data_IF_323989006236
#
_entry.id   IF_323989006236
#
_cell.length_a   1.000
_cell.length_b   1.000
_cell.length_c   1.000
_cell.angle_alpha   90.00
_cell.angle_beta   90.00
_cell.angle_gamma   90.00
#
_symmetry.space_group_name_H-M   'P 1'
#
loop_
_entity.id
_entity.type
_entity.pdbx_description
1 polymer ?
#
# COMPACT_ATOMS: atom_id res chain seq x y z
N UNK A 1 11.54 5.73 17.81
CA UNK A 1 9.91 6.08 17.12
C UNK A 1 9.44 6.72 17.53
N UNK A 2 8.72 7.57 17.06
CA UNK A 2 7.37 8.41 17.78
C UNK A 2 6.31 7.11 17.65
N UNK A 3 5.48 7.27 18.57
CA UNK A 3 4.28 6.28 19.03
C UNK A 3 3.17 6.70 17.90
N UNK A 4 2.50 6.06 17.15
CA UNK A 4 1.48 5.76 16.21
C UNK A 4 0.38 6.83 16.42
N UNK A 5 0.17 7.29 17.42
CA UNK A 5 -1.04 7.96 18.57
C UNK A 5 -0.57 9.55 18.19
N UNK A 6 0.63 9.41 18.66
CA UNK A 6 1.21 10.97 17.98
C UNK A 6 1.71 11.46 16.46
N UNK A 7 1.80 10.36 15.89
CA UNK A 7 1.98 10.91 14.78
C UNK A 7 0.57 11.26 13.76
N UNK A 8 -0.50 10.43 13.92
CA UNK A 8 -2.26 10.36 13.78
C UNK A 8 -2.46 11.70 14.71
N UNK A 9 -2.07 12.43 15.71
CA UNK A 9 -2.76 13.11 16.22
C UNK A 9 -1.61 14.50 15.54
N UNK A 10 -0.43 14.25 14.84
CA UNK A 10 0.16 15.54 13.98
C UNK A 10 -0.71 15.65 12.61
N UNK A 11 -1.20 14.57 12.24
CA UNK A 11 -2.02 14.35 10.87
C UNK A 11 -3.15 15.02 10.77
N UNK A 12 -3.61 14.68 12.27
CA UNK A 12 -5.14 14.90 12.35
C UNK A 12 -5.60 16.15 12.22
N UNK A 13 -4.54 16.95 13.27
CA UNK A 13 -4.18 18.23 13.74
C UNK A 13 -3.53 19.30 13.45
N UNK A 14 -2.45 18.98 13.08
CA UNK A 14 -1.36 19.60 12.56
C UNK A 14 -1.90 20.40 10.83
N UNK A 15 -2.13 21.62 11.25
CA UNK A 15 -2.25 22.62 10.30
C UNK A 15 -0.51 23.03 8.94
N UNK A 16 -1.14 22.51 7.96
CA UNK A 16 -0.10 22.76 7.04
C UNK A 16 -0.47 23.30 5.75
N UNK A 17 -0.25 24.52 5.48
CA UNK A 17 0.21 24.93 4.68
C UNK A 17 -0.44 25.02 3.25
N UNK A 18 -0.47 23.92 2.40
CA UNK A 18 -0.17 23.69 1.44
C UNK A 18 0.95 23.71 0.28
N UNK A 19 0.92 22.92 -0.61
CA UNK A 19 1.80 22.51 -1.54
C UNK A 19 1.89 24.04 -2.19
N UNK A 20 3.65 24.52 -1.81
CA UNK A 20 3.96 26.03 -2.21
C UNK A 20 5.11 25.65 -3.78
N UNK A 21 4.59 24.58 -4.69
CA UNK A 21 4.72 24.31 -6.05
C UNK A 21 6.26 24.28 -5.87
N UNK A 22 7.34 24.05 -5.03
CA UNK A 22 8.50 23.98 -5.12
C UNK A 22 8.62 22.23 -4.73
N UNK A 23 9.91 21.59 -5.31
CA UNK A 23 10.22 20.43 -4.94
C UNK A 23 10.31 19.90 -3.84
N UNK A 24 10.05 19.04 -3.25
CA UNK A 24 10.51 18.15 -1.99
C UNK A 24 12.09 17.95 -1.55
N UNK A 25 12.34 18.40 -0.76
CA UNK A 25 13.47 18.19 0.09
C UNK A 25 13.71 16.43 0.37
N UNK A 26 14.70 16.00 0.13
CA UNK A 26 15.12 14.66 0.34
C UNK A 26 14.54 14.52 2.02
N UNK A 27 14.14 13.47 2.20
CA UNK A 27 13.78 12.93 3.68
C UNK A 27 14.41 11.62 4.26
N UNK A 28 14.99 11.45 4.95
CA UNK A 28 15.70 9.92 5.54
C UNK A 28 15.28 9.76 6.76
N UNK A 29 14.52 8.67 6.84
CA UNK A 29 14.34 8.30 8.48
C UNK A 29 14.47 6.73 8.78
N UNK A 30 15.08 6.39 9.89
CA UNK A 30 15.53 4.85 10.09
C UNK A 30 15.19 4.34 11.24
N UNK A 31 14.84 3.20 11.28
CA UNK A 31 14.42 2.75 12.65
C UNK A 31 15.29 1.03 12.61
N UNK A 32 16.29 1.33 13.60
CA UNK A 32 17.30 -0.07 13.57
C UNK A 32 16.83 -0.97 14.72
N UNK A 33 16.74 -2.18 15.00
CA UNK A 33 16.80 -3.03 16.05
C UNK A 33 15.10 -3.30 15.99
N UNK A 34 14.31 -3.07 14.82
CA UNK A 34 13.15 -3.53 14.84
C UNK A 34 12.81 -4.74 15.13
N UNK A 35 12.18 -5.74 16.23
CA UNK A 35 11.43 -6.44 16.60
C UNK A 35 9.94 -6.61 16.28
N UNK A 36 9.67 -7.82 15.40
CA UNK A 36 8.35 -8.33 14.98
C UNK A 36 7.91 -9.48 16.51
N UNK A 37 6.09 -8.66 16.35
CA UNK A 37 5.32 -9.44 16.93
C UNK A 37 4.67 -10.54 16.47
N UNK A 38 4.91 -11.40 16.69
CA UNK A 38 4.05 -12.75 16.20
C UNK A 38 2.28 -12.54 16.18
N UNK A 39 1.87 -12.07 17.02
CA UNK A 39 0.29 -11.77 16.86
C UNK A 39 -0.35 -10.60 16.32
N UNK A 40 0.86 -9.72 15.80
CA UNK A 40 0.27 -9.05 14.87
C UNK A 40 0.78 -9.51 13.77
N UNK A 41 1.93 -10.33 13.31
CA UNK A 41 1.52 -10.71 11.98
C UNK A 41 0.64 -11.67 11.56
N UNK A 42 0.56 -12.70 12.39
CA UNK A 42 -1.09 -13.67 12.34
C UNK A 42 -1.98 -12.23 12.11
N UNK A 43 -2.67 -11.16 12.77
CA UNK A 43 -3.45 -10.85 12.61
C UNK A 43 -3.42 -10.08 10.73
N UNK A 44 -2.59 -9.66 10.54
CA UNK A 44 -2.11 -9.03 9.33
C UNK A 44 -2.54 -10.44 8.51
N UNK A 45 -1.42 -11.43 8.60
CA UNK A 45 -1.92 -12.92 7.74
C UNK A 45 -3.50 -13.09 7.63
N UNK A 46 -4.30 -13.44 8.74
CA UNK A 46 -5.54 -13.28 8.71
C UNK A 46 -6.19 -12.48 7.88
N UNK A 47 -6.56 -10.55 8.18
CA UNK A 47 -7.04 -9.64 7.08
C UNK A 47 -6.58 -10.18 6.28
N UNK A 48 -5.50 -10.35 5.56
CA UNK A 48 -4.74 -10.31 4.06
C UNK A 48 -4.82 -11.61 3.65
N UNK A 49 -5.25 -12.51 4.04
CA UNK A 49 -5.58 -14.22 3.48
C UNK A 49 -4.17 -14.95 3.12
N UNK A 50 -3.34 -14.38 3.98
CA UNK A 50 -1.61 -14.83 3.60
C UNK A 50 -2.04 -16.37 4.85
N UNK A 51 -1.22 -17.39 4.77
CA UNK A 51 -1.12 -18.26 5.21
C UNK A 51 0.16 -18.32 5.86
N UNK A 52 0.18 -18.03 7.52
CA UNK A 52 1.54 -18.11 8.63
C UNK A 52 1.86 -19.25 9.36
N UNK A 53 3.00 -19.50 8.99
CA UNK A 53 3.60 -20.70 9.25
C UNK A 53 4.18 -20.28 11.22
N UNK A 54 4.46 -19.16 11.38
CA UNK A 54 4.78 -18.90 12.72
C UNK A 54 6.08 -18.47 11.92
N UNK A 55 6.61 -18.96 11.38
CA UNK A 55 7.93 -18.30 10.68
C UNK A 55 8.03 -17.50 9.84
N UNK A 56 7.83 -18.11 8.77
CA UNK A 56 7.54 -16.78 7.39
C UNK A 56 6.96 -15.74 7.22
N UNK A 57 7.56 -14.09 7.44
CA UNK A 57 6.77 -13.25 6.93
C UNK A 57 6.11 -13.08 5.32
N UNK A 58 4.49 -12.80 5.59
CA UNK A 58 3.97 -12.46 4.29
C UNK A 58 4.75 -11.34 3.71
N UNK A 59 4.80 -11.31 2.64
CA UNK A 59 5.79 -10.65 1.93
C UNK A 59 5.82 -9.05 2.16
N UNK A 60 4.28 -8.43 2.10
CA UNK A 60 3.63 -7.02 2.07
C UNK A 60 3.73 -6.71 3.44
N UNK A 61 3.80 -7.53 4.93
CA UNK A 61 3.73 -7.14 6.23
C UNK A 61 4.78 -6.10 6.39
N UNK A 62 6.55 -6.31 6.16
CA UNK A 62 7.31 -5.45 5.97
C UNK A 62 7.16 -3.99 5.96
N UNK A 63 5.63 -3.41 4.82
CA UNK A 63 5.51 -2.73 4.63
C UNK A 63 4.53 -1.71 5.13
N UNK A 64 4.16 -2.74 6.56
CA UNK A 64 3.64 -1.93 7.73
C UNK A 64 4.64 -1.15 8.46
N UNK A 65 5.75 -1.50 8.79
CA UNK A 65 6.63 -1.26 9.53
C UNK A 65 7.47 0.31 8.59
N UNK A 66 7.70 -0.10 7.05
CA UNK A 66 7.88 1.52 6.18
C UNK A 66 6.17 2.22 6.34
N UNK A 67 5.10 2.06 6.51
CA UNK A 67 4.46 3.21 6.50
C UNK A 67 3.97 3.65 7.65
N UNK A 68 4.77 3.50 9.06
CA UNK A 68 4.77 4.21 10.11
C UNK A 68 6.08 5.16 9.79
N UNK A 69 7.28 4.61 8.95
CA UNK A 69 8.66 5.78 8.89
C UNK A 69 7.65 6.60 7.29
N UNK A 70 6.98 6.38 6.73
CA UNK A 70 6.22 7.22 5.61
C UNK A 70 5.21 8.06 6.52
N UNK A 71 4.56 7.34 7.54
CA UNK A 71 4.48 9.02 8.65
C UNK A 71 5.07 10.01 8.49
N UNK A 72 5.72 9.57 9.70
CA UNK A 72 7.29 10.72 10.38
C UNK A 72 7.46 11.38 9.53
N UNK A 73 7.91 10.81 8.05
CA UNK A 73 7.87 12.02 6.20
C UNK A 73 7.35 12.89 6.61
N UNK A 74 6.04 12.45 6.27
CA UNK A 74 4.96 13.05 5.99
C UNK A 74 4.03 14.15 7.39
N UNK A 75 4.65 13.69 8.76
CA UNK A 75 4.68 15.16 9.47
C UNK A 75 5.91 15.99 9.51
N UNK A 76 6.80 15.85 8.80
CA UNK A 76 8.06 16.00 9.22
C UNK A 76 7.64 17.70 8.44
N UNK A 77 8.41 18.96 9.18
CA UNK A 77 7.93 20.44 8.49
C UNK A 77 7.97 20.70 7.07
N UNK A 78 9.24 20.36 6.42
CA UNK A 78 9.20 20.26 4.99
C UNK A 78 8.04 19.85 4.22
N UNK A 79 7.47 19.12 4.29
CA UNK A 79 6.43 18.18 3.69
C UNK A 79 5.28 19.35 4.20
N UNK A 80 5.01 20.11 3.34
CA UNK A 80 3.78 21.54 3.88
C UNK A 80 2.75 21.61 3.53
N UNK A 81 1.90 19.87 2.71
CA UNK A 81 0.67 19.29 2.49
C UNK A 81 0.41 18.47 3.32
N UNK A 82 -0.98 18.11 3.51
CA UNK A 82 -1.40 17.35 4.15
C UNK A 82 -1.34 15.86 3.80
N UNK A 83 -1.51 15.07 4.71
CA UNK A 83 -1.23 13.70 4.08
C UNK A 83 -2.72 13.11 3.99
N UNK A 84 -3.34 13.75 4.62
CA UNK A 84 -4.82 13.00 4.58
C UNK A 84 -5.49 13.80 2.84
N UNK A 85 -6.11 12.72 2.24
CA UNK A 85 -6.30 13.30 0.63
C UNK A 85 -5.30 12.80 -0.19
N UNK A 86 -4.09 12.47 0.32
CA UNK A 86 -3.38 11.69 -0.57
C UNK A 86 -3.48 10.74 -1.61
N UNK A 87 -3.25 10.27 -2.80
CA UNK A 87 -3.55 9.07 -3.72
C UNK A 87 -2.50 8.15 -3.45
N UNK A 88 -1.97 6.63 -3.13
CA UNK A 88 -1.43 5.89 -3.57
C UNK A 88 -1.42 5.96 -5.04
N UNK A 89 -0.80 6.00 -5.70
CA UNK A 89 -0.71 5.63 -7.23
C UNK A 89 -0.37 4.22 -7.38
N UNK A 90 0.79 4.07 -7.14
CA UNK A 90 1.93 2.62 -7.84
C UNK A 90 3.02 2.07 -6.35
N UNK A 91 2.88 0.78 -6.38
CA UNK A 91 3.64 0.39 -5.38
C UNK A 91 4.55 -0.79 -5.86
N UNK A 92 5.64 -0.90 -5.89
CA UNK A 92 6.83 -1.76 -6.04
C UNK A 92 7.04 -2.52 -4.90
N UNK A 93 7.56 -4.01 -4.72
CA UNK A 93 7.95 -4.68 -3.69
C UNK A 93 8.69 -5.87 -4.33
N UNK A 94 10.07 -5.62 -3.76
CA UNK A 94 11.17 -6.49 -4.06
C UNK A 94 11.65 -7.35 -3.34
N UNK A 95 11.34 -8.58 -2.84
CA UNK A 95 12.05 -9.63 -1.87
C UNK A 95 12.54 -10.23 -2.40
N UNK A 96 14.09 -10.30 -1.86
CA UNK A 96 15.13 -10.98 -2.34
C UNK A 96 15.26 -11.96 -1.40
N UNK A 97 14.89 -12.44 -0.63
CA UNK A 97 14.60 -13.70 0.54
C UNK A 97 13.99 -13.44 1.40
N UNK A 98 12.76 -14.96 1.42
CA UNK A 98 12.08 -14.97 2.67
C UNK A 98 12.49 -14.21 4.00
N UNK A 99 11.49 -13.85 4.79
CA UNK A 99 12.23 -12.72 5.56
C UNK A 99 11.47 -13.78 6.98
N UNK A 100 12.47 -13.73 8.22
CA UNK A 100 11.71 -14.42 9.65
C UNK A 100 11.12 -13.69 10.13
N UNK A 101 9.98 -14.01 11.10
CA UNK A 101 9.24 -13.38 12.32
C UNK A 101 10.53 -13.44 13.51
N UNK A 102 11.54 -14.17 13.89
CA UNK A 102 13.00 -13.82 14.50
C UNK A 102 14.03 -12.93 14.11
N UNK A 103 14.14 -12.60 12.98
CA UNK A 103 14.62 -11.80 12.95
C UNK A 103 15.13 -10.62 13.24
N UNK A 104 15.69 -9.99 13.13
CA UNK A 104 15.77 -8.08 13.67
C UNK A 104 16.58 -7.65 12.53
N UNK A 105 15.41 -6.22 12.43
CA UNK A 105 15.20 -5.47 11.16
C UNK A 105 15.74 -4.29 11.16
N UNK A 106 16.46 -3.88 10.00
CA UNK A 106 16.78 -2.10 10.51
C UNK A 106 15.90 -1.82 8.93
N UNK A 107 15.11 -1.12 9.15
CA UNK A 107 13.98 -0.67 8.16
C UNK A 107 14.29 1.04 7.95
N UNK A 108 14.50 1.13 6.56
CA UNK A 108 14.93 3.04 6.38
C UNK A 108 13.76 3.25 5.45
N UNK A 109 13.56 4.59 5.05
CA UNK A 109 12.73 5.20 4.37
C UNK A 109 12.96 6.33 4.17
N UNK A 110 13.39 6.63 2.51
CA UNK A 110 13.71 7.80 1.84
C UNK A 110 12.91 8.57 0.59
N UNK A 111 12.04 10.07 1.57
CA UNK A 111 11.70 10.61 0.13
C UNK A 111 12.76 10.86 -0.97
N UNK A 112 12.41 10.73 -1.86
CA UNK A 112 13.78 10.38 -2.69
C UNK A 112 13.58 11.17 -4.43
N UNK A 113 12.35 11.62 -4.66
CA UNK A 113 11.73 12.15 -5.50
C UNK A 113 10.83 12.89 -5.84
N UNK A 114 10.58 14.04 -6.43
CA UNK A 114 9.04 14.82 -6.67
C UNK A 114 9.22 15.26 -8.39
N UNK A 115 7.56 15.28 -8.83
CA UNK A 115 7.80 15.72 -9.81
C UNK A 115 6.37 16.28 -10.22
N UNK A 116 5.82 17.50 -10.43
CA UNK A 116 4.70 18.20 -11.22
C UNK A 116 4.22 17.60 -12.09
N UNK A 117 3.42 17.27 -11.92
CA UNK A 117 2.46 16.52 -13.20
C UNK A 117 1.10 17.45 -13.67
N UNK A 118 0.16 17.53 -14.29
CA UNK A 118 -1.11 18.17 -14.81
C UNK A 118 -2.31 17.74 -13.85
N UNK A 119 -2.03 16.68 -12.51
CA UNK A 119 -2.78 15.89 -11.37
C UNK A 119 -2.48 16.60 -10.30
N UNK A 120 -1.03 17.14 -10.39
CA UNK A 120 -0.57 17.26 -9.14
C UNK A 120 0.54 17.06 -8.51
N UNK A 121 1.57 17.11 -7.30
CA UNK A 121 2.66 16.90 -7.19
C UNK A 121 2.47 15.19 -6.72
N UNK A 122 3.30 14.69 -8.27
CA UNK A 122 4.06 12.92 -7.73
C UNK A 122 5.26 13.18 -6.74
N UNK A 123 5.22 12.23 -6.32
CA UNK A 123 6.36 11.54 -5.13
C UNK A 123 6.65 10.36 -4.37
N UNK A 124 8.26 10.14 -4.64
CA UNK A 124 8.16 8.14 -4.77
C UNK A 124 9.44 8.56 -3.16
N UNK A 125 8.64 7.21 -2.19
CA UNK A 125 9.00 6.70 -1.26
C UNK A 125 10.19 5.62 -1.79
N UNK A 126 10.73 5.77 -1.11
CA UNK A 126 12.08 4.61 -1.10
C UNK A 126 12.08 4.02 0.01
N UNK A 127 11.29 2.32 0.08
CA UNK A 127 11.39 1.88 1.75
C UNK A 127 12.28 0.29 1.47
N UNK A 128 13.72 0.70 2.49
CA UNK A 128 14.51 -0.86 2.67
C UNK A 128 14.48 -1.37 3.56
N UNK A 129 14.47 -2.67 3.87
CA UNK A 129 14.39 -3.42 4.82
C UNK A 129 15.75 -4.73 4.57
N UNK A 130 16.60 -4.32 5.89
CA UNK A 130 18.05 -5.44 6.17
C UNK A 130 17.94 -6.04 7.20
N UNK A 131 18.50 -7.10 7.67
CA UNK A 131 18.83 -8.09 7.91
C UNK A 131 20.49 -8.59 8.29
N UNK A 132 21.27 -7.92 9.40
CA UNK A 132 22.69 -7.82 9.37
C UNK A 132 23.18 -7.39 8.21
N UNK A 133 22.85 -6.20 7.76
CA UNK A 133 23.26 -5.33 6.82
C UNK A 133 23.22 -5.66 5.21
N UNK A 134 22.60 -6.92 4.94
CA UNK A 134 21.89 -8.15 4.15
C UNK A 134 20.52 -7.31 4.11
N UNK A 135 20.38 -6.43 2.72
CA UNK A 135 18.97 -6.42 1.80
C UNK A 135 18.25 -7.20 1.58
N UNK A 136 17.05 -7.52 2.36
CA UNK A 136 16.10 -8.40 2.22
C UNK A 136 14.97 -8.31 1.81
N UNK A 137 14.35 -6.79 2.01
CA UNK A 137 13.26 -6.02 1.19
C UNK A 137 13.29 -4.53 0.75
N UNK A 138 12.85 -4.43 -0.52
CA UNK A 138 12.90 -2.93 -1.09
C UNK A 138 11.18 -2.92 -1.17
N UNK A 139 11.03 -1.57 -1.13
CA UNK A 139 9.83 -1.14 -1.48
C UNK A 139 10.10 0.35 -2.57
N UNK A 140 9.66 0.49 -3.25
CA UNK A 140 9.15 2.02 -3.77
C UNK A 140 7.03 2.34 -3.97
N UNK A 141 7.18 3.35 -3.54
CA UNK A 141 5.24 3.67 -3.04
C UNK A 141 5.58 5.29 -4.00
N UNK A 142 4.47 5.54 -4.83
CA UNK A 142 4.61 6.34 -5.84
C UNK A 142 3.09 7.40 -5.00
N UNK A 143 3.15 8.56 -4.66
CA UNK A 143 1.89 9.23 -4.26
C UNK A 143 1.76 10.15 -4.99
N UNK A 144 0.50 10.48 -5.01
CA UNK A 144 -0.34 12.01 -6.19
C UNK A 144 -0.42 13.05 -4.14
N UNK A 145 -0.19 13.90 -4.20
CA UNK A 145 -0.85 15.27 -3.71
C UNK A 145 -1.84 16.40 -5.24
N UNK A 146 -2.91 15.25 -4.41
CA UNK A 146 -4.00 16.20 -5.78
C UNK A 146 -4.27 17.60 -5.73
N UNK A 147 -4.09 18.00 -7.17
CA UNK A 147 -4.28 19.85 -7.18
C UNK A 147 -5.94 19.70 -7.88
N UNK A 148 -6.84 20.25 -8.07
CA UNK A 148 -7.71 20.47 -8.31
C UNK A 148 -8.01 21.61 -9.43
N UNK A 149 -7.79 20.88 -10.88
CA UNK A 149 -8.04 21.89 -11.86
C UNK A 149 -9.23 22.04 -12.44
N UNK A 150 -9.90 22.96 -12.64
CA UNK A 150 -11.28 23.31 -13.35
C UNK A 150 -11.65 22.59 -14.28
N UNK A 151 -12.60 21.67 -14.63
CA UNK A 151 -12.90 21.37 -15.71
C UNK A 151 -12.52 19.82 -16.56
N UNK A 152 -11.60 19.42 -15.71
CA UNK A 152 -10.84 18.48 -15.79
C UNK A 152 -11.39 17.13 -15.71
N UNK A 153 -11.83 16.36 -16.14
CA UNK A 153 -12.56 14.94 -15.66
C UNK A 153 -11.72 13.71 -16.55
N UNK A 154 -11.05 13.25 -15.04
CA UNK A 154 -9.96 11.86 -15.32
C UNK A 154 -11.25 10.86 -16.07
N UNK A 155 -10.35 10.84 -17.47
CA UNK A 155 -11.35 9.01 -17.99
C UNK A 155 -11.12 7.92 -17.14
N UNK A 156 -12.46 7.21 -16.65
CA UNK A 156 -12.21 5.94 -15.87
C UNK A 156 -11.08 4.90 -16.75
N UNK A 157 -10.21 4.36 -16.01
CA UNK A 157 -9.06 3.45 -16.61
C UNK A 157 -10.22 2.49 -16.69
N UNK A 158 -9.72 1.61 -18.48
CA UNK A 158 -10.21 0.30 -18.50
C UNK A 158 -9.32 -0.96 -18.12
N UNK A 159 -10.13 -2.21 -17.99
CA UNK A 159 -9.58 -3.24 -17.91
C UNK A 159 -8.85 -3.70 -18.73
N UNK A 160 -7.63 -4.11 -18.90
CA UNK A 160 -7.14 -5.35 -19.68
C UNK A 160 -7.89 -6.11 -20.52
N UNK A 161 -7.54 -6.43 -21.75
CA UNK A 161 -7.58 -7.90 -21.93
C UNK A 161 -6.95 -8.95 -21.41
N UNK A 162 -7.23 -9.95 -20.73
CA UNK A 162 -6.48 -10.88 -19.60
C UNK A 162 -7.26 -11.95 -19.67
N UNK A 163 -6.55 -13.13 -20.33
CA UNK A 163 -7.20 -14.38 -20.59
C UNK A 163 -6.73 -14.92 -18.67
N UNK A 164 -7.80 -14.82 -18.05
CA UNK A 164 -7.70 -15.37 -16.57
C UNK A 164 -7.75 -17.06 -16.60
N UNK A 165 -6.74 -17.23 -15.67
CA UNK A 165 -6.60 -18.82 -15.71
C UNK A 165 -7.80 -19.10 -14.51
N UNK A 166 -7.39 -18.28 -13.28
CA UNK A 166 -8.00 -18.30 -11.99
C UNK A 166 -8.97 -17.32 -11.56
N UNK A 167 -10.11 -17.50 -11.22
CA UNK A 167 -11.37 -16.27 -11.01
C UNK A 167 -11.81 -16.70 -9.76
N UNK A 168 -11.54 -15.35 -8.95
CA UNK A 168 -11.87 -15.38 -7.86
C UNK A 168 -13.27 -14.78 -7.06
N UNK A 169 -14.33 -14.79 -6.54
CA UNK A 169 -15.00 -13.52 -5.91
C UNK A 169 -14.53 -13.45 -4.40
N UNK A 170 -14.63 -12.74 -4.25
CA UNK A 170 -14.68 -11.50 -2.81
C UNK A 170 -15.06 -10.86 -2.31
N UNK A 171 -16.00 -11.07 -1.20
CA UNK A 171 -17.11 -9.96 -0.50
C UNK A 171 -15.69 -9.82 0.72
N UNK A 172 -16.30 -8.22 0.37
CA UNK A 172 -15.77 -7.34 1.08
C UNK A 172 -16.91 -6.81 2.07
N UNK A 173 -16.31 -6.62 3.66
CA UNK A 173 -17.73 -6.34 4.55
C UNK A 173 -17.10 -5.28 4.92
N UNK A 174 -17.90 -4.39 5.28
CA UNK A 174 -17.75 -2.94 6.26
C UNK A 174 -16.92 -2.73 7.32
N UNK A 175 -16.14 -3.54 8.11
CA UNK A 175 -15.44 -4.15 8.88
C UNK A 175 -14.21 -4.51 8.52
N UNK A 176 -13.85 -4.74 7.53
CA UNK A 176 -12.62 -5.08 6.94
C UNK A 176 -11.58 -3.65 6.87
N UNK A 177 -11.87 -2.85 6.61
CA UNK A 177 -10.80 -1.24 6.98
C UNK A 177 -10.59 -1.29 8.30
N UNK A 178 -11.54 -1.64 9.29
CA UNK A 178 -10.95 -1.37 10.65
C UNK A 178 -9.99 -2.58 11.13
N UNK A 179 -10.37 -3.59 10.43
CA UNK A 179 -9.79 -5.31 10.79
C UNK A 179 -8.33 -5.03 10.23
N UNK A 180 -8.28 -4.40 8.87
CA UNK A 180 -6.99 -4.41 8.61
C UNK A 180 -6.20 -3.25 9.17
N UNK A 181 -7.04 -1.53 9.55
CA UNK A 181 -6.10 -0.44 10.09
C UNK A 181 -5.81 -1.01 11.63
N UNK A 182 -6.31 -2.10 12.36
CA UNK A 182 -5.67 -2.66 13.41
C UNK A 182 -4.81 -3.31 13.29
N UNK A 183 -4.27 -4.42 11.89
CA UNK A 183 -3.13 -5.31 11.67
C UNK A 183 -2.37 -4.17 11.33
N UNK A 184 -2.37 -4.00 10.73
CA UNK A 184 -1.51 -2.52 9.88
C UNK A 184 -0.92 -1.48 10.08
N UNK A 185 -1.66 -0.97 11.32
CA UNK A 185 -1.27 0.90 11.56
C UNK A 185 -1.92 1.79 10.76
N UNK A 186 -2.54 1.56 9.43
CA UNK A 186 -2.99 2.08 8.95
C UNK A 186 -4.16 2.88 9.14
N UNK A 187 -4.46 3.55 10.08
CA UNK A 187 -6.10 4.71 10.31
C UNK A 187 -6.37 5.48 9.49
N UNK A 188 -6.05 6.05 8.18
CA UNK A 188 -6.37 6.99 7.29
C UNK A 188 -7.99 6.97 7.85
N UNK A 189 -8.53 7.83 7.85
CA UNK A 189 -10.29 8.09 8.46
C UNK A 189 -11.01 7.63 7.15
N UNK A 190 -10.41 7.52 5.65
CA UNK A 190 -11.59 7.31 4.99
C UNK A 190 -11.86 5.61 4.82
N UNK A 191 -10.95 5.42 5.28
CA UNK A 191 -11.25 3.70 5.82
C UNK A 191 -12.03 2.78 6.26
N UNK A 192 -12.35 3.50 7.84
CA UNK A 192 -12.93 3.75 8.88
C UNK A 192 -14.43 3.69 9.11
N UNK A 193 -14.72 4.96 8.57
CA UNK A 193 -16.49 5.54 8.81
C UNK A 193 -16.68 5.80 7.90
N UNK A 194 -18.55 5.32 7.27
CA UNK A 194 -19.20 6.47 6.82
C UNK A 194 -18.73 7.96 6.42
N UNK A 195 -19.08 8.78 7.59
CA UNK A 195 -18.60 9.77 7.63
C UNK A 195 -17.80 10.36 7.51
N UNK A 196 -17.12 9.30 7.90
CA UNK A 196 -15.79 10.36 7.91
C UNK A 196 -14.87 10.13 6.29
N UNK A 197 -15.68 9.44 5.18
CA UNK A 197 -15.14 8.84 4.55
C UNK A 197 -15.60 10.27 3.42
N UNK A 198 -17.02 10.54 3.95
CA UNK A 198 -17.45 11.61 2.87
C UNK A 198 -17.28 13.13 3.54
N UNK A 199 -16.79 13.28 4.32
CA UNK A 199 -16.27 14.41 4.70
C UNK A 199 -14.64 14.91 3.22
N UNK A 200 -14.18 13.74 3.07
CA UNK A 200 -12.74 13.30 1.86
C UNK A 200 -13.52 13.31 0.19
N UNK A 201 -15.19 13.65 0.37
CA UNK A 201 -15.70 13.51 -1.30
C UNK A 201 -16.16 12.02 -1.33
N UNK A 202 -15.93 10.69 -0.83
CA UNK A 202 -15.70 9.52 -0.73
C UNK A 202 -17.72 9.43 0.12
N UNK A 203 -18.58 8.44 -1.04
CA UNK A 203 -19.80 8.32 -0.97
C UNK A 203 -19.80 6.71 0.33
N UNK A 204 -18.71 6.38 0.25
CA UNK A 204 -18.97 5.05 1.31
C UNK A 204 -17.23 5.00 2.11
N UNK A 205 -17.05 3.91 2.56
CA UNK A 205 -15.71 3.69 3.29
C UNK A 205 -15.06 2.97 1.98
N UNK A 206 -13.94 3.19 1.84
CA UNK A 206 -12.68 2.52 0.59
C UNK A 206 -11.92 1.57 1.42
N UNK A 207 -11.64 0.20 1.08
CA UNK A 207 -10.64 -0.40 0.71
C UNK A 207 -9.26 -0.03 0.89
N UNK A 208 -8.31 -0.09 2.07
CA UNK A 208 -7.07 0.17 1.21
C UNK A 208 -6.40 -0.29 0.44
N UNK A 209 -5.33 0.21 -0.09
CA UNK A 209 -5.13 -0.04 -1.19
C UNK A 209 -3.93 -1.33 -1.09
N UNK A 210 -3.19 -1.11 -0.10
CA UNK A 210 -2.35 -2.17 0.29
C UNK A 210 -2.97 -3.64 0.69
N UNK A 211 -3.74 -3.44 1.58
CA UNK A 211 -4.95 -4.44 1.47
C UNK A 211 -5.33 -5.34 0.30
N UNK A 212 -5.64 -4.83 -1.02
CA UNK A 212 -5.68 -5.11 -2.04
C UNK A 212 -4.37 -5.89 -2.45
N UNK A 213 -3.34 -5.02 -2.56
CA UNK A 213 -2.54 -5.76 -3.05
C UNK A 213 -1.83 -6.74 -2.28
N UNK A 214 -1.71 -6.93 -1.17
CA UNK A 214 -1.66 -8.17 0.17
C UNK A 214 -2.48 -9.49 -0.43
N UNK A 215 -4.16 -9.47 -0.25
CA UNK A 215 -4.91 -9.72 -0.97
C UNK A 215 -4.81 -10.46 -2.25
N UNK A 216 -4.39 -9.73 -3.12
CA UNK A 216 -3.85 -10.44 -4.67
C UNK A 216 -2.96 -11.06 -4.52
N UNK A 217 -1.46 -10.77 -3.73
CA UNK A 217 -0.24 -11.47 -3.68
C UNK A 217 -0.99 -13.12 -3.17
N UNK A 218 -0.90 -12.93 -2.05
CA UNK A 218 -1.69 -14.26 -1.38
C UNK A 218 -2.43 -15.25 -2.31
N UNK A 219 -2.96 -14.50 -2.90
CA UNK A 219 -3.44 -16.07 -3.62
C UNK A 219 -2.47 -16.41 -5.17
N UNK A 220 -1.42 -15.77 -5.12
CA UNK A 220 -0.12 -16.05 -5.96
C UNK A 220 0.98 -17.14 -5.26
N UNK A 221 1.28 -16.95 -3.87
CA UNK A 221 2.11 -17.33 -3.05
C UNK A 221 2.50 -18.86 -3.45
N UNK A 222 1.58 -19.66 -3.70
CA UNK A 222 1.80 -21.00 -3.73
C UNK A 222 2.56 -21.52 -5.79
N UNK A 223 2.60 -20.58 -6.60
CA UNK A 223 3.07 -19.97 -7.62
C UNK A 223 4.81 -20.05 -6.94
N UNK A 224 4.77 -18.49 -6.48
CA UNK A 224 5.92 -17.68 -6.38
C UNK A 224 6.90 -18.92 -5.46
N UNK A 225 6.39 -19.18 -4.42
CA UNK A 225 7.47 -20.25 -3.22
C UNK A 225 8.15 -19.59 -2.75
N UNK A 226 9.51 -19.74 -2.32
CA UNK A 226 10.60 -18.84 -1.82
C UNK A 226 11.67 -18.27 -2.86
N UNK A 227 11.45 -18.42 -3.76
CA UNK A 227 12.15 -17.58 -5.09
C UNK A 227 12.13 -16.32 -4.41
N UNK A 228 12.93 -15.17 -5.47
CA UNK A 228 13.29 -14.21 -4.86
C UNK A 228 12.32 -13.57 -5.96
N UNK A 229 11.64 -12.13 -6.57
CA UNK A 229 10.48 -12.11 -6.20
C UNK A 229 10.53 -10.33 -6.57
N UNK A 230 9.59 -9.49 -7.64
CA UNK A 230 8.78 -8.01 -7.68
C UNK A 230 7.82 -8.09 -7.54
N UNK A 231 7.04 -7.74 -6.45
CA UNK A 231 5.31 -7.29 -7.16
C UNK A 231 5.09 -5.97 -7.73
N UNK A 232 4.85 -5.80 -8.63
CA UNK A 232 4.56 -4.09 -9.47
C UNK A 232 2.93 -4.07 -8.98
N UNK A 233 2.43 -2.96 -8.92
CA UNK A 233 1.06 -2.84 -8.78
C UNK A 233 0.56 -1.21 -9.03
N UNK A 234 -0.63 -1.35 -9.61
CA UNK A 234 -1.48 0.37 -10.12
C UNK A 234 -2.58 0.10 -9.28
N UNK A 235 -2.68 1.27 -8.73
CA UNK A 235 -4.15 1.36 -8.11
C UNK A 235 -5.12 2.37 -8.91
N UNK A 236 -6.01 1.76 -9.28
CA UNK A 236 -6.59 2.30 -10.75
C UNK A 236 -7.92 3.42 -9.66
N UNK A 237 -9.11 2.23 -9.27
CA UNK A 237 -10.25 2.78 -8.65
C UNK A 237 -10.52 2.40 -7.46
N UNK A 238 -11.10 3.32 -6.80
CA UNK A 238 -11.04 2.62 -5.58
C UNK A 238 -12.26 1.62 -5.15
N UNK A 239 -11.90 0.98 -4.17
CA UNK A 239 -13.28 -0.05 -3.69
C UNK A 239 -13.92 0.34 -2.83
N UNK A 240 -14.84 0.27 -3.04
CA UNK A 240 -16.18 1.14 -1.98
C UNK A 240 -16.29 -0.76 -1.01
N UNK A 241 -16.66 -0.17 0.50
CA UNK A 241 -17.28 -1.10 1.30
C UNK A 241 -18.66 -1.01 2.06
N UNK A 242 -19.59 -2.09 2.25
CA UNK A 242 -19.18 -3.35 1.48
C UNK A 242 -19.63 -3.49 -0.10
N UNK A 243 -19.20 -4.65 -0.65
CA UNK A 243 -18.69 -4.72 -2.06
C UNK A 243 -18.27 -5.93 -2.68
N UNK A 244 -18.44 -6.87 -4.06
CA UNK A 244 -18.14 -7.46 -4.24
C UNK A 244 -16.59 -7.34 -5.02
N UNK A 245 -16.22 -7.73 -5.42
CA UNK A 245 -14.77 -7.95 -6.46
C UNK A 245 -14.23 -9.13 -6.79
N UNK A 246 -14.16 -9.26 -8.18
CA UNK A 246 -13.44 -10.01 -9.18
C UNK A 246 -11.96 -10.35 -9.10
N UNK A 247 -11.13 -11.05 -8.65
CA UNK A 247 -9.69 -11.39 -8.55
C UNK A 247 -9.40 -12.02 -9.69
N UNK A 248 -8.50 -12.05 -10.79
CA UNK A 248 -8.05 -13.19 -11.50
C UNK A 248 -6.73 -12.44 -12.35
N UNK A 249 -6.09 -13.65 -12.10
CA UNK A 249 -4.53 -13.56 -13.16
C UNK A 249 -4.13 -14.52 -13.80
N UNK A 250 -2.84 -14.49 -14.88
CA UNK A 250 -2.94 -15.27 -16.04
C UNK A 250 -1.52 -15.56 -15.93
N UNK A 251 -0.79 -16.29 -16.57
CA UNK A 251 0.77 -16.99 -16.68
C UNK A 251 1.56 -15.91 -17.84
N UNK A 252 2.35 -15.21 -17.26
CA UNK A 252 3.57 -14.56 -18.34
C UNK A 252 4.87 -15.52 -18.29
N UNK A 253 5.66 -14.86 -19.24
CA UNK A 253 6.92 -15.70 -19.40
C UNK A 253 7.92 -15.72 -17.91
N UNK A 254 7.99 -14.52 -17.52
CA UNK A 254 9.11 -14.60 -16.39
C UNK A 254 7.76 -14.25 -14.76
N UNK A 255 6.69 -14.81 -14.63
CA UNK A 255 6.18 -14.82 -13.84
C UNK A 255 4.49 -14.68 -13.89
N UNK A 256 3.51 -13.97 -12.96
CA UNK A 256 1.99 -13.87 -13.40
C UNK A 256 1.55 -12.38 -13.84
N UNK A 257 0.87 -12.03 -14.31
CA UNK A 257 -0.05 -11.17 -14.54
C UNK A 257 -1.54 -11.04 -13.51
N UNK A 258 -1.69 -9.89 -13.04
CA UNK A 258 -2.62 -10.41 -12.14
C UNK A 258 -3.76 -8.79 -11.85
N UNK A 259 -5.26 -8.85 -11.68
CA UNK A 259 -6.10 -8.06 -11.63
C UNK A 259 -7.07 -7.94 -10.83
N UNK A 260 -7.78 -6.96 -9.90
CA UNK A 260 -8.57 -6.91 -9.40
C UNK A 260 -9.58 -6.26 -9.61
N UNK A 261 -10.82 -6.87 -10.46
CA UNK A 261 -12.08 -5.87 -10.89
C UNK A 261 -13.35 -5.70 -10.12
N UNK A 262 -14.47 -4.70 -10.41
CA UNK A 262 -15.50 -4.70 -9.76
C UNK A 262 -16.59 -6.30 -10.21
N UNK A 263 -17.02 -6.10 -9.60
CA UNK A 263 -17.78 -7.70 -9.50
C UNK A 263 -18.35 -8.36 -11.06
N UNK A 264 -18.34 -6.90 -11.65
CA UNK A 264 -19.01 -7.60 -13.30
C UNK A 264 -17.77 -7.47 -14.51
N UNK A 265 -16.13 -7.73 -13.70
CA UNK A 265 -15.46 -7.62 -14.10
C UNK A 265 -14.92 -6.41 -15.75
N UNK A 266 -15.13 -5.26 -15.08
CA UNK A 266 -14.95 -4.55 -16.28
C UNK A 266 -14.10 -3.18 -15.95
N UNK A 267 -14.52 -2.72 -14.37
CA UNK A 267 -13.50 -1.91 -13.31
C UNK A 267 -12.51 -2.15 -12.71
N UNK A 268 -11.03 -1.85 -13.36
CA UNK A 268 -10.22 -2.28 -12.98
C UNK A 268 -9.95 -1.01 -11.03
N UNK A 269 -9.53 -1.89 -10.18
CA UNK A 269 -9.39 -1.34 -8.96
C UNK A 269 -7.81 -1.47 -9.01
N UNK A 270 -7.59 -2.64 -9.30
CA UNK A 270 -5.84 -3.26 -8.98
C UNK A 270 -5.23 -3.68 -9.98
N UNK A 271 -4.11 -3.10 -10.67
CA UNK A 271 -3.37 -4.17 -11.70
C UNK A 271 -2.15 -4.31 -11.77
N UNK A 272 -1.03 -5.51 -11.88
CA UNK A 272 -0.05 -5.67 -10.96
C UNK A 272 0.57 -6.71 -11.79
N UNK A 273 1.42 -7.05 -11.31
CA UNK A 273 2.94 -8.15 -11.92
C UNK A 273 3.38 -8.56 -10.51
N UNK A 274 4.04 -9.75 -11.07
CA UNK A 274 5.07 -10.80 -10.27
C UNK A 274 6.03 -11.19 -11.14
N UNK A 275 7.16 -10.49 -10.87
CA UNK A 275 8.23 -11.09 -11.58
C UNK A 275 9.35 -11.60 -11.09
N UNK A 276 9.76 -13.22 -11.56
CA UNK A 276 11.33 -13.42 -10.73
C UNK A 276 12.41 -12.81 -10.82
N UNK A 277 13.42 -12.64 -9.76
CA UNK A 277 14.08 -11.88 -9.79
C UNK A 277 15.92 -13.08 -10.17
#
# INVERSE_FOLDING_TARGET
MPSLLSLYRKILFGRKPGWDQQPLPTIYVQASNVMLSQEKIRQYAEVCGFEFDGVTLPPTYLYVWAFRLHATIFTHKAVTFPLLGMIHLKNSISVFRPVRSDETLTVQCELSDSRNTDSGLEFDLVSKVSVADELVWQALSTYLYRIDTPGRRARPPKASEMAWQDVKQWRLTEDLGRRYAKASGDYNLIHLHPLLSKRFGFERVLAHGMWSKARALSQLMTFIGDKPFQVDVEFKLPVFMPSEVTFGFESIENGKRFEMRDVKGRRPHLQGNVTYL
#
